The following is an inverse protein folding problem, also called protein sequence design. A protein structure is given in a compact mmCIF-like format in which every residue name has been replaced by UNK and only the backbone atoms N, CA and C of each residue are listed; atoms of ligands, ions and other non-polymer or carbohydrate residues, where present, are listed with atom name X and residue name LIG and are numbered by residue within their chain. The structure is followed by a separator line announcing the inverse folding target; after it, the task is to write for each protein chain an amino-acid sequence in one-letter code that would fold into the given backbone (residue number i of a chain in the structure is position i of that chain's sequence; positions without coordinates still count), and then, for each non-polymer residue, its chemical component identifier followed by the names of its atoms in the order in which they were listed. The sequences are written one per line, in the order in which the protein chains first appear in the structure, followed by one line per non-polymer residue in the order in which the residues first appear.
data_IF_145146180983
#
_entry.id   IF_145146180983
#
_cell.length_a   1.000
_cell.length_b   1.000
_cell.length_c   1.000
_cell.angle_alpha   90.00
_cell.angle_beta   90.00
_cell.angle_gamma   90.00
#
_symmetry.space_group_name_H-M   'P 1'
#
loop_
_entity.id
_entity.type
_entity.pdbx_description
1 polymer ?
#
# COMPACT_ATOMS: atom_id res chain seq x y z
N UNK A 1 -4.39 -1.36 17.15
CA UNK A 1 -5.10 -2.17 15.69
C UNK A 1 -5.23 -0.73 14.51
N UNK A 2 -4.88 -0.52 13.43
CA UNK A 2 -5.31 0.12 12.53
C UNK A 2 -6.61 0.95 12.70
N UNK A 3 -6.94 2.36 12.39
CA UNK A 3 -8.30 3.00 12.41
C UNK A 3 -8.12 3.73 11.03
N UNK A 4 -6.94 4.16 10.85
CA UNK A 4 -6.89 5.32 9.77
C UNK A 4 -6.20 4.09 8.09
N UNK A 5 -6.98 4.24 7.39
CA UNK A 5 -6.79 4.15 6.07
C UNK A 5 -6.61 4.85 5.21
N UNK A 6 -5.68 5.34 4.21
CA UNK A 6 -5.07 5.92 3.34
C UNK A 6 -5.15 5.45 1.41
N UNK A 7 -5.96 5.72 1.24
CA UNK A 7 -6.62 5.14 0.04
C UNK A 7 -6.10 6.12 -1.32
N UNK A 8 -5.74 5.75 -2.38
CA UNK A 8 -5.39 7.11 -3.81
C UNK A 8 -5.82 5.14 -4.78
N UNK A 9 -6.86 5.71 -5.53
CA UNK A 9 -7.73 4.94 -6.23
C UNK A 9 -6.73 4.72 -7.54
N UNK A 10 -7.20 3.48 -7.83
CA UNK A 10 -7.16 2.59 -9.08
C UNK A 10 -7.79 1.00 -9.46
N UNK A 11 -7.68 0.86 -10.27
CA UNK A 11 -8.34 -0.15 -10.96
C UNK A 11 -8.04 -1.62 -10.08
N UNK A 12 -6.51 -1.68 -9.93
CA UNK A 12 -6.12 -3.05 -9.12
C UNK A 12 -6.32 -3.37 -7.89
N UNK A 13 -6.36 -1.98 -7.55
CA UNK A 13 -6.57 -2.25 -5.58
C UNK A 13 -7.83 -1.96 -5.36
N UNK A 14 -9.29 -2.09 -6.60
CA UNK A 14 -10.23 -1.93 -5.89
C UNK A 14 -10.84 -3.03 -5.34
N UNK A 15 -10.53 -4.20 -4.97
CA UNK A 15 -11.18 -5.38 -3.97
C UNK A 15 -10.72 -4.72 -2.77
N UNK A 16 -9.07 -3.90 -2.68
CA UNK A 16 -8.90 -4.16 -1.61
C UNK A 16 -9.83 -2.79 -0.66
N UNK A 17 -10.17 -2.01 -1.59
CA UNK A 17 -10.85 -0.34 -1.52
C UNK A 17 -11.94 -0.82 -1.09
N UNK A 18 -12.52 -1.98 -1.69
CA UNK A 18 -14.11 -2.05 -1.05
C UNK A 18 -14.41 -3.26 -0.01
N UNK A 19 -13.07 -3.39 0.48
CA UNK A 19 -13.29 -3.91 1.74
C UNK A 19 -13.06 -3.10 2.76
N UNK A 20 -11.97 -2.73 2.43
CA UNK A 20 -11.47 -1.16 3.35
C UNK A 20 -12.90 0.09 3.67
N UNK A 21 -14.06 0.00 2.45
CA UNK A 21 -14.77 1.00 2.29
C UNK A 21 -16.19 0.59 3.52
N UNK A 22 -16.14 -0.80 3.43
CA UNK A 22 -17.38 -1.46 4.06
C UNK A 22 -17.55 -1.59 5.51
N UNK A 23 -15.61 -2.17 5.95
CA UNK A 23 -15.37 -1.46 7.60
C UNK A 23 -15.97 -0.31 8.26
N UNK A 24 -16.74 -0.24 8.93
CA UNK A 24 -17.30 0.63 9.33
C UNK A 24 -16.06 1.63 10.86
N UNK A 25 -15.47 0.24 11.15
CA UNK A 25 -14.22 0.68 12.06
C UNK A 25 -12.84 1.79 11.12
N UNK A 26 -13.25 1.84 10.03
CA UNK A 26 -12.15 3.04 9.66
C UNK A 26 -12.34 3.71 9.39
N UNK A 27 -11.40 4.97 9.51
CA UNK A 27 -11.36 6.30 8.89
C UNK A 27 -10.89 6.21 7.53
N UNK A 28 -11.62 6.48 6.19
CA UNK A 28 -11.23 6.28 5.26
C UNK A 28 -10.19 7.57 4.56
N UNK A 29 -9.09 7.98 3.91
CA UNK A 29 -8.72 9.23 3.71
C UNK A 29 -8.31 9.10 1.74
N UNK A 30 -8.69 9.81 1.17
CA UNK A 30 -8.18 9.60 -0.31
C UNK A 30 -7.36 10.51 -0.13
N UNK A 31 -6.70 10.56 -1.61
CA UNK A 31 -5.66 11.48 -2.30
C UNK A 31 -5.24 10.58 -3.36
N UNK A 32 -4.98 11.75 -4.77
CA UNK A 32 -4.56 11.36 -5.97
C UNK A 32 -2.84 11.04 -5.87
N UNK A 33 -2.37 11.62 -5.40
CA UNK A 33 -1.14 11.47 -5.51
C UNK A 33 -0.50 10.63 -4.41
N UNK A 34 0.20 9.67 -5.10
CA UNK A 34 0.24 8.31 -3.94
C UNK A 34 1.38 8.94 -3.07
N UNK A 35 2.73 9.66 -3.48
CA UNK A 35 3.13 10.25 -2.79
C UNK A 35 2.63 11.16 -2.19
N UNK A 36 2.05 12.31 -2.07
CA UNK A 36 1.60 12.92 -0.96
C UNK A 36 1.02 11.96 -0.05
N UNK A 37 -0.19 10.97 -0.49
CA UNK A 37 -0.67 10.25 0.25
C UNK A 37 -0.25 9.74 1.18
N UNK A 38 1.43 9.14 0.81
CA UNK A 38 2.59 8.68 1.66
C UNK A 38 2.50 9.61 3.18
N UNK A 39 2.78 10.48 2.45
CA UNK A 39 3.29 11.88 3.60
C UNK A 39 1.80 12.36 4.58
N UNK A 40 0.70 12.05 3.93
CA UNK A 40 -0.64 12.14 4.86
C UNK A 40 -0.41 10.91 5.83
N UNK A 41 -0.35 10.28 5.36
CA UNK A 41 -0.75 8.40 6.34
C UNK A 41 0.38 8.78 7.32
N UNK A 42 1.39 9.06 6.90
CA UNK A 42 3.05 9.14 8.15
C UNK A 42 2.61 10.49 9.04
N UNK A 43 2.20 11.77 8.67
CA UNK A 43 1.84 12.49 9.62
C UNK A 43 0.02 11.92 10.69
N UNK A 44 -0.64 11.12 10.06
CA UNK A 44 -1.52 10.78 10.60
C UNK A 44 -1.18 9.42 11.85
N UNK A 45 -0.39 8.71 11.36
CA UNK A 45 0.79 7.73 12.43
C UNK A 45 1.30 9.01 13.24
N UNK A 46 2.14 9.92 12.96
CA UNK A 46 2.49 10.41 13.89
C UNK A 46 1.86 11.04 14.73
N UNK A 47 0.70 11.73 14.54
CA UNK A 47 0.03 12.11 15.30
C UNK A 47 -1.17 11.64 16.31
N UNK A 48 -1.43 10.56 15.62
CA UNK A 48 -2.15 9.27 16.36
C UNK A 48 -1.38 8.33 17.29
N UNK A 49 -0.30 8.14 17.00
CA UNK A 49 0.72 6.85 17.74
C UNK A 49 0.76 5.67 17.25
N UNK A 50 -0.53 5.84 16.08
CA UNK A 50 -1.34 4.40 15.93
C UNK A 50 -0.56 3.91 14.37
N UNK A 51 -0.67 2.78 14.13
CA UNK A 51 -0.38 2.36 12.80
C UNK A 51 -1.55 3.46 11.75
N UNK A 52 -1.30 3.45 10.73
CA UNK A 52 -1.87 3.74 9.25
C UNK A 52 -1.65 2.72 8.22
N UNK A 53 -2.94 2.33 7.91
CA UNK A 53 -2.57 1.50 6.46
C UNK A 53 -2.53 2.27 5.41
N UNK A 54 -2.11 1.80 4.24
CA UNK A 54 -2.00 2.56 2.88
C UNK A 54 -2.16 1.75 1.72
N UNK A 55 -3.56 1.90 1.01
CA UNK A 55 -3.84 1.03 -0.12
C UNK A 55 -3.43 2.02 -1.52
N UNK A 56 -2.76 1.12 -2.45
CA UNK A 56 -2.51 1.85 -4.01
C UNK A 56 -2.30 0.50 -4.71
N UNK A 57 -2.51 1.06 -6.05
CA UNK A 57 -2.58 0.73 -7.40
C UNK A 57 -1.34 -0.29 -7.80
N UNK A 58 -1.03 -0.75 -8.47
CA UNK A 58 0.09 -1.28 -8.93
C UNK A 58 0.87 0.01 -9.41
N UNK A 59 2.24 -0.75 -10.33
CA UNK A 59 3.38 0.41 -10.60
C UNK A 59 3.54 1.47 -9.99
N UNK A 60 4.22 2.15 -11.26
CA UNK A 60 4.96 3.96 -9.99
C UNK A 60 3.92 4.05 -8.82
N UNK A 61 2.75 3.88 -8.67
CA UNK A 61 1.84 4.30 -7.59
C UNK A 61 3.15 3.78 -6.26
N UNK A 62 3.43 2.62 -6.41
CA UNK A 62 3.57 1.82 -5.45
C UNK A 62 5.16 2.50 -4.84
N UNK A 63 6.06 2.55 -6.28
CA UNK A 63 7.33 3.60 -5.96
C UNK A 63 6.90 4.92 -5.43
N UNK A 64 5.99 5.13 -5.32
CA UNK A 64 5.84 6.80 -5.19
C UNK A 64 6.03 6.94 -3.34
N UNK A 65 5.14 5.63 -2.96
CA UNK A 65 5.58 5.48 -1.67
C UNK A 65 7.23 5.83 -0.77
N UNK A 66 7.60 5.05 -1.69
CA UNK A 66 9.29 5.38 -1.00
C UNK A 66 9.95 6.29 -0.15
N UNK A 67 9.56 7.64 -0.77
CA UNK A 67 9.76 8.65 0.15
C UNK A 67 9.23 8.82 1.85
N UNK A 68 7.85 8.66 1.64
CA UNK A 68 7.61 8.54 3.12
C UNK A 68 7.85 6.66 3.89
N UNK A 69 7.89 6.21 3.46
CA UNK A 69 8.32 4.93 3.93
C UNK A 69 9.99 5.30 4.53
N UNK A 70 10.92 5.31 3.78
CA UNK A 70 11.92 5.71 4.11
C UNK A 70 11.51 6.31 5.55
N UNK A 71 11.13 7.89 5.71
CA UNK A 71 11.01 8.79 6.42
C UNK A 71 10.46 7.98 7.76
N UNK A 72 9.31 7.17 7.83
CA UNK A 72 8.64 6.59 8.75
C UNK A 72 9.97 5.61 9.10
N UNK A 73 10.72 4.75 8.35
CA UNK A 73 11.86 3.69 9.06
C UNK A 73 12.74 5.36 9.80
N UNK A 74 13.01 6.01 9.54
CA UNK A 74 13.78 7.21 10.35
C UNK A 74 13.00 7.37 11.89
N UNK A 75 12.01 7.75 11.78
CA UNK A 75 11.37 8.33 12.36
C UNK A 75 10.31 8.15 13.56
N UNK A 76 10.26 6.03 13.15
CA UNK A 76 9.68 5.25 13.60
C UNK A 76 8.04 5.21 14.09
N UNK A 77 7.66 5.62 12.95
CA UNK A 77 6.19 5.49 12.75
C UNK A 77 5.95 3.96 12.52
N UNK A 78 4.67 3.93 12.56
CA UNK A 78 3.97 2.33 11.88
C UNK A 78 3.22 2.47 10.60
N UNK A 79 3.45 2.12 9.33
CA UNK A 79 2.95 2.08 8.29
C UNK A 79 2.34 0.49 7.80
N UNK A 80 1.27 0.53 7.39
CA UNK A 80 0.84 -0.70 6.76
C UNK A 80 1.08 -0.40 5.10
N UNK A 81 1.62 -1.18 4.09
CA UNK A 81 1.59 -0.76 3.04
C UNK A 81 0.83 -1.91 2.14
N UNK A 82 -0.33 -1.71 1.71
CA UNK A 82 -1.46 -2.71 0.71
C UNK A 82 -1.45 -2.77 -0.44
N UNK A 83 -0.40 -2.78 -1.16
CA UNK A 83 0.06 -2.56 -2.35
C UNK A 83 -0.50 -3.80 -3.50
N UNK A 84 -1.27 -3.31 -4.00
CA UNK A 84 -1.64 -4.47 -5.35
C UNK A 84 -0.69 -4.89 -6.51
N UNK A 85 -0.43 -5.80 -6.80
CA UNK A 85 0.79 -6.13 -8.46
C UNK A 85 -0.12 -6.51 -9.34
N UNK A 86 0.52 -6.41 -10.57
CA UNK A 86 -0.17 -7.46 -11.71
C UNK A 86 0.38 -8.67 -11.53
N UNK A 87 -0.38 -9.36 -12.05
CA UNK A 87 -0.48 -10.95 -12.26
C UNK A 87 1.59 -11.17 -12.78
N UNK A 88 2.14 -12.50 -12.44
CA UNK A 88 3.43 -12.64 -12.79
C UNK A 88 3.56 -12.68 -14.51
N UNK A 89 2.68 -13.22 -15.21
CA UNK A 89 2.96 -13.42 -16.52
C UNK A 89 2.50 -11.58 -17.10
N UNK A 90 2.23 -10.69 -16.76
CA UNK A 90 2.15 -9.70 -17.06
C UNK A 90 3.23 -8.50 -16.59
N UNK A 91 3.95 -9.03 -15.58
CA UNK A 91 5.49 -7.91 -15.08
C UNK A 91 6.41 -8.39 -16.16
N UNK A 92 7.19 -7.63 -16.87
CA UNK A 92 8.29 -7.48 -17.24
C UNK A 92 7.97 -7.65 -19.12
N UNK A 93 6.87 -7.42 -19.69
CA UNK A 93 6.41 -7.83 -20.92
C UNK A 93 6.11 -6.56 -21.28
N UNK A 94 6.16 -5.11 -20.90
CA UNK A 94 5.69 -4.08 -21.20
C UNK A 94 3.80 -3.77 -20.97
N UNK A 95 3.45 -4.41 -20.28
CA UNK A 95 1.63 -3.95 -19.74
C UNK A 95 1.79 -2.84 -18.71
N UNK A 96 0.63 -2.26 -18.97
CA UNK A 96 0.73 -0.58 -18.38
C UNK A 96 0.46 -1.06 -17.27
N UNK A 97 0.87 -0.01 -16.01
CA UNK A 97 0.98 -0.12 -14.77
C UNK A 97 1.78 -1.31 -14.25
N UNK A 98 2.83 -1.74 -15.12
CA UNK A 98 3.64 -2.94 -13.92
C UNK A 98 5.22 -2.42 -14.38
N UNK A 99 6.03 -2.36 -13.28
CA UNK A 99 6.84 -2.47 -12.57
C UNK A 99 7.56 -3.75 -11.91
N UNK A 100 8.51 -3.85 -11.70
CA UNK A 100 9.42 -4.83 -10.39
C UNK A 100 8.83 -4.29 -9.35
N UNK A 101 7.70 -4.70 -8.38
CA UNK A 101 7.92 -4.14 -6.98
C UNK A 101 8.19 -5.24 -6.02
N UNK A 102 8.73 -6.61 -6.85
CA UNK A 102 9.26 -7.58 -5.77
C UNK A 102 10.59 -6.47 -4.88
N UNK A 103 10.45 -6.37 -3.51
CA UNK A 103 11.88 -5.97 -2.90
C UNK A 103 11.66 -4.45 -3.47
N UNK A 104 11.17 -3.84 -3.49
CA UNK A 104 11.19 -2.09 -3.64
C UNK A 104 11.57 -1.57 -2.47
N UNK A 105 10.76 -1.79 -1.65
CA UNK A 105 10.85 -0.80 -0.07
C UNK A 105 12.25 -1.49 0.23
N UNK A 106 12.50 -2.53 0.18
CA UNK A 106 14.23 -3.93 0.55
C UNK A 106 14.25 -3.06 2.06
N UNK A 107 15.24 -1.76 2.09
CA UNK A 107 15.80 -1.69 3.40
C UNK A 107 15.56 -0.58 4.33
N UNK A 108 13.94 -0.15 3.94
CA UNK A 108 13.23 0.66 4.95
C UNK A 108 11.86 0.08 5.14
N UNK A 109 11.62 -1.45 5.30
CA UNK A 109 10.02 -2.01 5.99
C UNK A 109 11.08 -3.15 6.85
N UNK A 110 10.40 -3.34 7.80
CA UNK A 110 10.63 -4.00 8.79
C UNK A 110 10.40 -5.53 8.55
N UNK A 111 9.40 -5.91 7.52
CA UNK A 111 8.83 -7.40 6.59
C UNK A 111 8.32 -6.83 5.67
N UNK A 112 8.37 -7.63 4.56
CA UNK A 112 7.61 -7.38 3.16
C UNK A 112 6.77 -9.08 3.04
N UNK A 113 5.55 -8.99 2.49
CA UNK A 113 4.83 -10.93 2.39
C UNK A 113 4.88 -10.26 0.71
N UNK A 114 4.85 -11.19 0.22
CA UNK A 114 4.85 -11.27 -1.23
C UNK A 114 3.55 -12.76 -1.15
N UNK A 115 2.00 -11.94 -1.61
CA UNK A 115 0.88 -12.99 -1.53
C UNK A 115 0.89 -13.47 -2.37
N UNK A 116 0.22 -15.08 -2.59
CA UNK A 116 0.09 -15.16 -4.04
C UNK A 116 -1.46 -15.15 -4.49
N UNK A 117 -1.22 -15.23 -5.82
CA UNK A 117 -2.76 -15.17 -6.40
C UNK A 117 -3.64 -16.35 -5.99
N UNK A 118 -4.93 -15.87 -5.27
CA UNK A 118 -5.89 -16.44 -4.69
C UNK A 118 -6.30 -17.41 -5.77
N UNK A 119 -6.60 -18.68 -5.38
CA UNK A 119 -7.05 -20.21 -6.20
C UNK A 119 -8.10 -20.91 -4.95
N UNK A 120 -8.84 -21.36 -5.46
CA UNK A 120 -9.55 -22.55 -4.59
C UNK A 120 -8.90 -23.58 -3.90
N UNK A 121 -7.07 -23.86 -3.92
CA UNK A 121 -6.42 -24.57 -3.02
C UNK A 121 -6.11 -23.47 -2.15
N UNK A 122 -6.07 -21.95 -2.12
CA UNK A 122 -5.34 -21.13 -1.52
C UNK A 122 -5.80 -21.04 -0.19
N UNK A 123 -5.70 -21.27 0.82
CA UNK A 123 -5.79 -20.93 2.60
C UNK A 123 -5.11 -19.56 3.19
N UNK A 124 -5.60 -18.84 3.53
CA UNK A 124 -5.55 -17.64 4.29
C UNK A 124 -4.95 -17.72 5.51
#
# INVERSE_FOLDING_TARGET
GVKHVCIAPGSRSTPLTLEAAEQSDFSIHTHFDERGLGFMALGLAKATQEPVAIIVTSGTAVANLLPSVAEAKLTGEKLVLLTADRPVELVGCGANQAINQLGIFSHHVSASLNLPSPNLATSL
#
